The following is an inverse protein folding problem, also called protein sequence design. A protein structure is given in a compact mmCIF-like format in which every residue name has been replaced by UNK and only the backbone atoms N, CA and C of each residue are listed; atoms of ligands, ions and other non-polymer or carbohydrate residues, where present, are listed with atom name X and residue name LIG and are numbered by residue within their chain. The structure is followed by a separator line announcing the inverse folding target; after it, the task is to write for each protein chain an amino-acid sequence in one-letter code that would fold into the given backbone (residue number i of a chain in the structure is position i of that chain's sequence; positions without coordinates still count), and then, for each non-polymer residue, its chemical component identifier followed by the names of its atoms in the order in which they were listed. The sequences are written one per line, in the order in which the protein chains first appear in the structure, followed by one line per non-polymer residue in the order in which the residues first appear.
data_IF_882186737379
#
_entry.id   IF_882186737379
#
_cell.length_a   1.000
_cell.length_b   1.000
_cell.length_c   1.000
_cell.angle_alpha   90.00
_cell.angle_beta   90.00
_cell.angle_gamma   90.00
#
_symmetry.space_group_name_H-M   'P 1'
#
loop_
_entity.id
_entity.type
_entity.pdbx_description
1 polymer ?
#
# COMPACT_ATOMS: atom_id res chain seq x y z
N UNK A 1 14.53 26.24 -9.04
CA UNK A 1 13.71 25.19 -9.69
C UNK A 1 14.54 23.97 -9.31
N UNK A 2 13.97 23.13 -8.40
CA UNK A 2 14.48 21.73 -7.77
C UNK A 2 13.83 21.00 -6.66
N UNK A 3 12.20 20.90 -6.68
CA UNK A 3 11.68 20.22 -5.80
C UNK A 3 10.63 20.03 -6.73
N UNK A 4 10.48 18.50 -6.62
CA UNK A 4 9.32 17.68 -7.45
C UNK A 4 8.51 17.26 -6.12
N UNK A 5 7.14 16.91 -6.43
CA UNK A 5 6.07 17.22 -5.22
C UNK A 5 5.43 15.76 -6.34
N UNK A 6 5.43 14.84 -5.40
CA UNK A 6 4.43 13.69 -5.65
C UNK A 6 3.56 13.02 -4.71
N UNK A 7 2.58 12.31 -5.44
CA UNK A 7 1.51 11.61 -3.97
C UNK A 7 2.13 10.47 -4.39
N UNK A 8 2.82 9.85 -3.22
CA UNK A 8 2.71 8.32 -3.33
C UNK A 8 2.23 7.53 -1.96
N UNK A 9 2.30 5.92 -2.15
CA UNK A 9 1.74 5.37 -0.39
C UNK A 9 2.64 5.84 -0.06
N UNK A 10 3.03 5.92 1.37
CA UNK A 10 3.79 5.74 2.58
C UNK A 10 4.38 4.58 2.18
N UNK A 11 4.07 3.52 2.64
CA UNK A 11 5.33 2.34 2.62
C UNK A 11 5.99 2.26 1.34
N UNK A 12 5.95 3.01 0.29
CA UNK A 12 6.85 2.64 -0.76
C UNK A 12 7.65 4.01 -0.59
N UNK A 13 7.55 4.97 -0.23
CA UNK A 13 8.65 6.16 0.29
C UNK A 13 9.38 5.53 1.75
N UNK A 14 8.79 4.47 2.59
CA UNK A 14 9.88 4.33 3.51
C UNK A 14 10.53 3.13 3.22
N UNK A 15 10.01 1.98 2.03
CA UNK A 15 11.06 1.10 1.66
C UNK A 15 12.21 2.04 0.49
N UNK A 16 12.03 3.03 -0.19
CA UNK A 16 12.77 3.40 -1.19
C UNK A 16 13.50 4.68 -0.36
N UNK A 17 13.17 5.26 0.67
CA UNK A 17 13.68 6.36 1.18
C UNK A 17 15.19 6.16 1.49
N UNK A 18 15.86 4.95 1.55
CA UNK A 18 17.17 4.73 2.06
C UNK A 18 18.02 4.62 0.69
N UNK A 19 17.36 4.74 -0.80
CA UNK A 19 17.65 4.33 -2.22
C UNK A 19 17.55 5.39 -2.83
N UNK A 20 16.09 6.75 -2.75
CA UNK A 20 16.21 8.17 -3.34
C UNK A 20 15.87 8.91 -2.34
N UNK A 21 16.89 10.31 -2.62
CA UNK A 21 16.36 11.36 -1.50
C UNK A 21 15.01 11.73 -1.51
N UNK A 22 14.12 11.24 -1.33
CA UNK A 22 12.75 11.32 -0.77
C UNK A 22 12.66 11.40 0.68
N UNK A 23 11.68 12.55 0.82
CA UNK A 23 11.25 12.22 2.16
C UNK A 23 9.29 12.82 2.21
N UNK A 24 9.03 11.65 2.70
CA UNK A 24 7.36 12.14 3.29
C UNK A 24 6.80 13.59 3.88
N UNK A 25 6.10 13.96 3.49
CA UNK A 25 5.32 15.16 3.80
C UNK A 25 3.81 14.83 4.46
N UNK A 26 3.26 15.19 5.29
CA UNK A 26 1.58 15.24 5.71
C UNK A 26 0.86 16.19 4.32
N UNK A 27 -0.06 15.42 4.37
CA UNK A 27 -1.21 16.27 3.58
C UNK A 27 -2.30 17.00 4.47
N UNK A 28 -2.12 18.10 5.13
CA UNK A 28 -3.23 18.77 6.21
C UNK A 28 -2.89 18.37 6.95
N UNK A 29 -3.52 19.10 8.38
CA UNK A 29 -3.54 18.95 9.80
C UNK A 29 -3.45 17.26 10.53
N UNK A 30 -4.32 16.30 9.96
CA UNK A 30 -4.61 15.50 10.51
C UNK A 30 -4.84 14.02 9.49
N UNK A 31 -3.70 14.65 8.05
CA UNK A 31 -3.41 13.68 6.99
C UNK A 31 -4.61 13.07 6.51
N UNK A 32 -4.28 12.13 5.26
CA UNK A 32 -5.09 11.69 4.54
C UNK A 32 -5.26 10.02 4.62
N UNK A 33 -5.63 9.20 5.60
CA UNK A 33 -5.60 7.71 5.21
C UNK A 33 -5.45 7.09 4.36
N UNK A 34 -4.98 6.13 3.61
CA UNK A 34 -5.11 5.45 2.33
C UNK A 34 -5.27 4.10 2.77
N UNK A 35 -6.09 3.29 2.08
CA UNK A 35 -6.59 2.19 1.84
C UNK A 35 -6.17 1.18 0.43
N UNK A 36 -5.89 0.15 0.54
CA UNK A 36 -5.63 -0.59 -0.88
C UNK A 36 -6.90 -1.26 -0.83
N UNK A 37 -7.77 -1.38 -1.33
CA UNK A 37 -9.27 -2.57 -1.67
C UNK A 37 -9.04 -3.31 -2.81
N UNK A 38 -8.85 -4.73 -2.54
CA UNK A 38 -8.61 -5.88 -3.42
C UNK A 38 -9.85 -6.33 -3.79
N UNK A 39 -10.20 -6.40 -4.81
CA UNK A 39 -11.27 -7.10 -5.50
C UNK A 39 -11.11 -8.20 -5.89
N UNK A 40 -12.66 -8.88 -6.18
CA UNK A 40 -12.50 -10.47 -6.84
C UNK A 40 -13.52 -10.60 -7.38
N UNK A 41 -13.80 -11.37 -8.80
CA UNK A 41 -14.88 -11.98 -9.67
C UNK A 41 -15.41 -12.66 -8.90
N UNK A 42 -16.75 -12.68 -8.98
CA UNK A 42 -17.52 -13.49 -7.97
C UNK A 42 -17.75 -14.77 -8.43
N UNK A 43 -17.43 -14.87 -9.76
CA UNK A 43 -17.38 -16.48 -10.15
C UNK A 43 -16.06 -16.86 -9.94
N UNK A 44 -14.93 -15.97 -9.39
CA UNK A 44 -13.69 -17.18 -8.78
C UNK A 44 -13.73 -17.10 -7.81
N UNK A 45 -14.92 -16.86 -6.57
CA UNK A 45 -15.13 -17.05 -5.37
C UNK A 45 -14.50 -18.68 -4.74
N UNK A 46 -14.79 -19.56 -5.48
CA UNK A 46 -14.90 -20.55 -5.47
C UNK A 46 -13.44 -21.40 -5.80
N UNK A 47 -12.35 -20.39 -5.84
CA UNK A 47 -11.42 -20.95 -6.81
C UNK A 47 -10.44 -21.33 -5.61
N UNK A 48 -9.84 -22.28 -5.22
CA UNK A 48 -8.87 -22.60 -3.83
C UNK A 48 -7.39 -22.00 -3.88
N UNK A 49 -6.67 -21.79 -5.13
CA UNK A 49 -5.67 -21.22 -4.31
C UNK A 49 -5.61 -19.94 -3.63
N UNK A 50 -6.66 -18.87 -4.33
CA UNK A 50 -7.03 -17.31 -4.17
C UNK A 50 -7.77 -17.66 -3.04
N UNK A 51 -8.47 -18.41 -2.35
CA UNK A 51 -8.89 -18.60 -0.85
C UNK A 51 -7.60 -19.22 -0.27
N UNK A 52 -6.70 -19.54 -0.69
CA UNK A 52 -5.22 -19.87 0.22
C UNK A 52 -4.85 -18.97 0.34
N UNK A 53 -4.44 -18.04 -1.01
CA UNK A 53 -4.03 -16.79 -0.50
C UNK A 53 -4.31 -15.78 0.05
N UNK A 54 -5.96 -15.60 -0.04
CA UNK A 54 -6.43 -14.61 1.30
C UNK A 54 -6.46 -14.91 2.35
N UNK A 55 -6.66 -16.19 3.05
CA UNK A 55 -6.24 -16.30 4.12
C UNK A 55 -4.20 -16.61 4.77
N UNK A 56 -3.69 -16.76 3.82
CA UNK A 56 -2.22 -16.52 4.31
C UNK A 56 -1.97 -14.98 4.13
N UNK A 57 -2.66 -13.82 3.03
CA UNK A 57 -2.54 -12.72 3.73
C UNK A 57 -3.45 -12.03 4.67
N UNK A 58 -3.83 -12.88 5.43
CA UNK A 58 -4.91 -12.37 6.23
C UNK A 58 -4.04 -12.60 7.67
N UNK A 59 -2.95 -13.63 7.29
CA UNK A 59 -2.01 -14.52 8.66
C UNK A 59 -1.06 -12.79 8.47
N UNK A 60 -0.43 -12.30 7.88
CA UNK A 60 0.63 -11.17 7.55
C UNK A 60 0.36 -10.15 8.57
N UNK A 61 1.08 -9.89 9.10
CA UNK A 61 0.97 -8.77 10.34
C UNK A 61 2.48 -7.75 9.98
N UNK A 62 1.75 -6.28 9.61
CA UNK A 62 3.16 -5.73 9.01
C UNK A 62 3.24 -4.76 10.86
N UNK A 63 4.54 -4.74 11.63
CA UNK A 63 5.00 -4.24 12.26
C UNK A 63 5.27 -2.88 12.47
#
# INVERSE_FOLDING_TARGET
AGRGVAALPRWLVEDYGTRIPVRPVQLGETGIPKQIFLGLRERDREVDYLNSFMKLAREVRWN
#
